data_IF_660563572009
#
_entry.id   IF_660563572009
#
_cell.length_a   1.000
_cell.length_b   1.000
_cell.length_c   1.000
_cell.angle_alpha   90.00
_cell.angle_beta   90.00
_cell.angle_gamma   90.00
#
_symmetry.space_group_name_H-M   'P 1'
#
loop_
_entity.id
_entity.type
_entity.pdbx_description
1 polymer ?
#
# COMPACT_ATOMS: atom_id res chain seq x y z
N UNK A 1 6.97 4.94 26.29
CA UNK A 1 6.93 6.41 25.58
C UNK A 1 7.58 5.43 23.98
N UNK A 2 6.90 5.63 23.25
CA UNK A 2 7.33 5.00 21.89
C UNK A 2 7.62 6.12 21.20
N UNK A 3 9.42 6.64 20.95
CA UNK A 3 9.29 7.24 19.80
C UNK A 3 8.77 7.50 18.26
N UNK A 4 8.14 8.63 18.30
CA UNK A 4 7.95 8.53 16.67
C UNK A 4 9.16 9.06 15.69
N UNK A 5 9.58 7.46 15.31
CA UNK A 5 10.59 7.63 14.06
C UNK A 5 9.92 7.80 13.08
N UNK A 6 10.35 9.32 12.36
CA UNK A 6 9.54 9.53 10.85
C UNK A 6 11.10 8.83 10.20
N UNK A 7 9.91 8.29 9.56
CA UNK A 7 11.06 7.51 8.05
C UNK A 7 11.48 8.55 7.19
N UNK A 8 12.87 8.43 6.88
CA UNK A 8 13.48 10.08 5.68
C UNK A 8 12.90 9.59 4.15
N UNK A 9 12.24 9.02 4.27
CA UNK A 9 11.35 8.53 2.70
C UNK A 9 9.96 9.86 2.60
N UNK A 10 9.73 10.26 4.12
CA UNK A 10 8.38 10.75 4.48
C UNK A 10 8.76 12.12 3.65
N UNK A 11 10.11 12.58 4.13
CA UNK A 11 10.88 13.87 3.70
C UNK A 11 10.22 14.84 2.13
N UNK A 12 10.48 13.42 1.30
CA UNK A 12 10.12 13.99 0.14
C UNK A 12 8.73 14.45 -0.54
N UNK A 13 8.04 14.49 0.67
CA UNK A 13 5.91 14.98 0.72
C UNK A 13 5.72 14.12 -0.54
N UNK A 14 5.33 12.95 -0.86
CA UNK A 14 5.00 12.78 -2.38
C UNK A 14 3.93 12.58 -1.76
N UNK A 15 2.56 12.93 -3.02
CA UNK A 15 1.47 12.89 -3.25
C UNK A 15 0.64 11.39 -3.32
N UNK A 16 1.41 10.52 -3.25
CA UNK A 16 1.17 9.31 -3.53
C UNK A 16 1.38 8.15 -1.96
N UNK A 17 0.78 7.19 -1.61
CA UNK A 17 0.89 6.28 -0.73
C UNK A 17 2.80 5.51 -0.85
N UNK A 18 3.36 5.59 -0.28
CA UNK A 18 4.90 5.22 -0.11
C UNK A 18 4.86 3.52 0.90
N UNK A 19 5.65 3.05 0.62
CA UNK A 19 6.20 1.98 1.69
C UNK A 19 6.28 2.55 3.37
N UNK A 20 7.44 3.90 3.58
CA UNK A 20 7.26 4.79 4.59
C UNK A 20 6.24 4.93 5.05
N UNK A 21 4.82 4.72 4.67
CA UNK A 21 3.48 5.09 5.05
C UNK A 21 2.79 4.03 5.85
N UNK A 22 3.29 2.73 5.81
CA UNK A 22 2.60 1.66 5.63
C UNK A 22 3.66 1.07 6.76
N UNK A 23 3.16 0.98 8.62
CA UNK A 23 4.14 -0.01 9.88
C UNK A 23 3.85 -1.04 9.19
N UNK A 24 2.44 -1.52 9.82
CA UNK A 24 1.54 -2.62 9.73
C UNK A 24 0.87 -3.12 8.20
N UNK A 25 0.39 -4.81 8.23
CA UNK A 25 -0.14 -5.21 7.12
C UNK A 25 -1.74 -4.24 7.26
N UNK A 26 -1.87 -3.49 6.46
CA UNK A 26 -3.29 -2.72 6.79
C UNK A 26 -4.11 -2.78 5.67
N UNK A 27 -5.57 -3.32 6.16
CA UNK A 27 -6.98 -3.75 5.21
C UNK A 27 -7.52 -2.24 5.01
N UNK A 28 -7.78 -1.94 3.53
CA UNK A 28 -8.13 -0.71 3.18
C UNK A 28 -9.29 -0.75 1.92
N UNK A 29 -10.05 -0.52 1.52
CA UNK A 29 -11.15 -0.27 0.99
C UNK A 29 -11.21 0.81 -0.47
N UNK A 30 -10.87 -0.26 -1.59
CA UNK A 30 -10.60 0.70 -2.69
C UNK A 30 -12.07 1.32 -3.79
N UNK A 31 -12.03 2.47 -2.91
CA UNK A 31 -13.11 3.40 -3.37
C UNK A 31 -13.38 3.49 -5.01
N UNK A 32 -12.17 3.82 -6.20
CA UNK A 32 -12.41 3.51 -7.38
C UNK A 32 -10.35 3.65 -7.75
N UNK A 33 -10.50 3.37 -8.92
CA UNK A 33 -9.23 3.27 -9.68
C UNK A 33 -9.43 3.65 -10.91
N UNK A 34 -8.67 4.99 -11.15
CA UNK A 34 -8.59 5.35 -12.16
C UNK A 34 -6.95 5.63 -13.16
N UNK A 35 -7.58 6.03 -14.61
CA UNK A 35 -5.61 6.25 -14.79
C UNK A 35 -5.40 7.87 -15.20
N UNK A 36 -4.76 8.25 -14.17
CA UNK A 36 -4.82 9.35 -13.86
C UNK A 36 -3.10 10.15 -14.33
N UNK A 37 -3.47 11.69 -14.94
CA UNK A 37 -1.61 11.59 -14.75
C UNK A 37 -1.00 11.99 -13.88
N UNK A 38 0.80 11.59 -13.93
CA UNK A 38 1.36 12.16 -12.32
C UNK A 38 1.29 13.29 -11.97
N UNK A 39 0.81 13.04 -10.55
CA UNK A 39 0.15 14.11 -9.45
C UNK A 39 1.77 15.05 -9.03
N UNK A 40 3.03 14.76 -9.51
CA UNK A 40 4.32 15.00 -8.83
C UNK A 40 4.34 16.25 -9.67
N UNK A 41 3.65 16.17 -11.15
CA UNK A 41 4.12 17.05 -11.91
C UNK A 41 5.58 16.68 -12.50
N UNK A 42 6.22 15.95 -12.37
CA UNK A 42 7.40 15.33 -12.83
C UNK A 42 7.59 14.73 -13.94
N UNK A 43 6.89 13.57 -14.24
CA UNK A 43 6.46 12.83 -15.18
C UNK A 43 5.11 13.62 -16.29
N UNK A 44 5.41 13.25 -17.32
CA UNK A 44 3.75 13.20 -18.03
C UNK A 44 3.64 11.75 -17.78
N UNK A 45 3.96 10.58 -17.29
CA UNK A 45 3.55 9.39 -17.23
C UNK A 45 1.98 9.53 -16.87
N UNK A 46 0.77 8.77 -17.11
CA UNK A 46 -0.56 7.82 -16.74
C UNK A 46 0.06 7.05 -15.84
N UNK A 47 -0.65 6.78 -14.61
CA UNK A 47 -0.82 5.58 -13.98
C UNK A 47 -1.94 5.32 -13.42
N UNK A 48 -1.68 4.02 -12.87
CA UNK A 48 -3.22 3.23 -12.47
C UNK A 48 -3.14 3.86 -10.96
N UNK A 49 -4.10 4.62 -10.89
CA UNK A 49 -4.33 5.29 -9.11
C UNK A 49 -5.27 4.66 -8.84
N UNK A 50 -5.57 3.99 -7.79
CA UNK A 50 -6.11 3.68 -6.49
C UNK A 50 -6.62 4.74 -5.30
N UNK A 51 -7.90 4.88 -5.11
CA UNK A 51 -8.27 6.02 -4.01
C UNK A 51 -8.96 4.74 -3.57
N UNK A 52 -8.78 4.94 -1.93
CA UNK A 52 -9.52 4.35 -0.49
C UNK A 52 -10.62 5.03 -0.15
N UNK A 53 -11.60 4.33 0.71
CA UNK A 53 -12.59 4.76 0.85
C UNK A 53 -12.51 5.44 2.39
N UNK A 54 -11.07 4.96 3.28
CA UNK A 54 -11.08 5.38 4.60
C UNK A 54 -10.25 6.86 4.09
N UNK A 55 -10.41 7.43 5.01
CA UNK A 55 -9.96 8.99 4.69
C UNK A 55 -8.69 9.52 5.71
N UNK A 56 -8.20 8.43 6.46
CA UNK A 56 -7.07 8.25 7.00
C UNK A 56 -6.58 7.49 7.64
N UNK A 57 -4.99 7.21 7.41
CA UNK A 57 -4.73 5.87 7.81
C UNK A 57 -3.88 5.47 9.12
N UNK A 58 -4.21 6.88 10.01
CA UNK A 58 -3.82 6.91 11.16
C UNK A 58 -4.58 7.84 11.73
N UNK A 59 -4.94 8.45 12.91
CA UNK A 59 -5.48 9.66 13.52
C UNK A 59 -4.81 10.81 13.06
N UNK A 60 -5.22 11.74 12.06
CA UNK A 60 -4.52 12.85 11.45
C UNK A 60 -3.34 12.32 10.80
N UNK A 61 -3.06 11.60 9.81
CA UNK A 61 -2.77 11.34 8.58
C UNK A 61 -3.46 11.01 7.51
N UNK A 62 -3.67 11.84 6.74
CA UNK A 62 -4.61 11.64 5.45
C UNK A 62 -4.41 10.53 4.64
N UNK A 63 -4.99 9.74 4.34
CA UNK A 63 -4.69 8.42 3.14
C UNK A 63 -4.48 9.04 2.02
N UNK A 64 -3.28 8.62 1.78
CA UNK A 64 -2.49 9.11 0.53
C UNK A 64 -2.89 7.86 -1.04
N UNK A 65 -3.86 7.98 -2.25
CA UNK A 65 -3.93 6.93 -3.38
C UNK A 65 -2.48 6.48 -3.26
N UNK A 66 -2.55 4.90 -3.86
CA UNK A 66 -1.44 4.47 -4.30
C UNK A 66 -1.75 4.04 -5.62
N UNK A 67 -0.25 4.39 -6.11
CA UNK A 67 -0.26 3.69 -7.48
C UNK A 67 0.69 2.28 -7.91
N UNK A 68 -0.67 1.55 -8.57
CA UNK A 68 -0.71 0.21 -9.01
C UNK A 68 0.14 -0.21 -9.83
N UNK A 69 1.26 -0.65 -9.76
CA UNK A 69 2.43 -1.16 -10.80
C UNK A 69 1.88 -2.49 -11.48
N UNK A 70 2.35 -3.17 -12.40
CA UNK A 70 2.06 -4.53 -13.00
C UNK A 70 1.88 -5.46 -11.75
N UNK A 71 2.66 -5.87 -11.00
CA UNK A 71 2.07 -6.85 -10.00
C UNK A 71 0.87 -6.77 -9.00
N UNK A 72 0.84 -5.43 -8.47
CA UNK A 72 -0.42 -5.11 -8.00
C UNK A 72 -1.67 -4.73 -8.73
N UNK A 73 -1.51 -4.64 -10.46
CA UNK A 73 -3.06 -4.99 -10.79
C UNK A 73 -3.06 -6.22 -11.04
N UNK A 74 -2.15 -7.13 -11.26
CA UNK A 74 -2.07 -8.45 -11.78
C UNK A 74 -2.93 -9.26 -10.41
N UNK A 75 -2.72 -8.67 -9.34
CA UNK A 75 -3.03 -9.27 -7.72
C UNK A 75 -5.04 -8.65 -7.86
N UNK A 76 -5.15 -6.89 -8.65
CA UNK A 76 -6.17 -7.42 -8.36
C UNK A 76 -7.51 -7.76 -9.56
N UNK A 77 -7.02 -7.79 -10.30
CA UNK A 77 -7.07 -8.71 -11.86
C UNK A 77 -7.74 -10.26 -11.05
N UNK A 78 -6.81 -10.77 -10.31
CA UNK A 78 -6.98 -12.08 -9.87
C UNK A 78 -8.33 -12.11 -8.20
N UNK A 79 -8.33 -11.18 -7.73
CA UNK A 79 -9.11 -10.52 -6.94
C UNK A 79 -10.69 -10.78 -7.02
N UNK A 80 -10.78 -9.55 -8.40
CA UNK A 80 -11.83 -9.44 -9.04
C UNK A 80 -12.48 -10.08 -10.13
N UNK A 81 -11.58 -10.54 -10.74
CA UNK A 81 -11.97 -11.53 -11.55
C UNK A 81 -11.93 -10.98 -13.34
N UNK A 82 -12.13 -9.37 -13.28
CA UNK A 82 -11.82 -8.55 -14.26
C UNK A 82 -10.83 -7.63 -14.79
N UNK A 83 -10.44 -7.66 -15.66
CA UNK A 83 -9.08 -6.66 -16.02
C UNK A 83 -9.42 -5.39 -15.94
N UNK A 84 -11.04 -5.02 -15.64
CA UNK A 84 -11.24 -3.68 -16.12
C UNK A 84 -11.23 -2.78 -14.77
N UNK A 85 -10.78 -1.24 -14.90
CA UNK A 85 -10.81 -0.69 -13.79
C UNK A 85 -12.10 -0.28 -12.83
N UNK A 86 -12.92 -0.36 -13.73
CA UNK A 86 -13.95 0.20 -12.98
C UNK A 86 -14.84 -1.08 -12.12
N UNK A 87 -14.42 -2.32 -12.73
CA UNK A 87 -14.74 -2.95 -11.50
C UNK A 87 -13.81 -3.78 -10.31
N UNK A 88 -12.97 -2.58 -10.21
CA UNK A 88 -11.75 -2.62 -8.71
C UNK A 88 -12.69 -2.08 -7.79
N UNK A 89 -13.69 -1.16 -7.96
CA UNK A 89 -14.20 -0.29 -6.46
C UNK A 89 -15.23 -1.50 -5.25
N UNK A 90 -15.10 -1.09 -4.75
CA UNK A 90 -15.93 -1.65 -3.41
C UNK A 90 -14.93 -3.12 -2.61
N UNK A 91 -13.53 -3.11 -3.33
CA UNK A 91 -13.07 -4.24 -3.26
C UNK A 91 -11.97 -4.26 -1.40
N UNK A 92 -11.83 -5.33 -0.33
CA UNK A 92 -11.38 -4.98 0.43
C UNK A 92 -10.01 -5.56 -0.01
N UNK A 93 -8.97 -5.18 0.10
CA UNK A 93 -7.49 -5.41 0.40
C UNK A 93 -6.55 -5.38 1.54
N UNK A 94 -5.98 -6.05 1.56
CA UNK A 94 -4.40 -5.60 2.32
C UNK A 94 -3.39 -5.02 1.98
N UNK A 95 -3.20 -3.92 2.27
CA UNK A 95 -1.48 -3.32 1.68
C UNK A 95 -0.93 -3.55 2.93
N UNK A 96 0.29 -3.67 2.00
CA UNK A 96 2.01 -4.61 3.02
C UNK A 96 3.17 -3.94 2.45
N UNK A 97 3.84 -3.88 3.28
CA UNK A 97 5.32 -3.58 2.53
C UNK A 97 6.40 -5.16 2.53
N UNK A 98 6.66 -5.45 1.50
CA UNK A 98 7.54 -5.87 0.89
C UNK A 98 8.76 -5.97 1.07
N UNK A 99 9.66 -6.71 1.87
CA UNK A 99 10.92 -6.34 1.91
C UNK A 99 12.02 -7.20 0.86
N UNK A 100 11.67 -7.44 0.10
CA UNK A 100 12.55 -8.49 -0.86
C UNK A 100 11.84 -8.26 -2.40
N UNK A 101 11.41 -7.08 -2.15
CA UNK A 101 11.10 -7.06 -4.07
C UNK A 101 12.65 -6.76 -5.32
N UNK A 102 12.65 -7.27 -5.74
CA UNK A 102 13.83 -7.37 -6.47
C UNK A 102 13.94 -6.37 -7.59
N UNK A 103 14.50 -4.85 -7.12
CA UNK A 103 14.84 -4.06 -8.34
C UNK A 103 16.59 -4.42 -8.46
N UNK A 104 16.61 -5.02 -9.87
CA UNK A 104 18.33 -5.55 -10.56
C UNK A 104 18.51 -6.08 -9.78
N UNK A 105 19.87 -5.78 -9.02
CA UNK A 105 20.76 -6.81 -8.18
C UNK A 105 20.67 -6.75 -6.90
N UNK A 106 19.47 -5.41 -6.94
CA UNK A 106 19.11 -5.03 -5.36
C UNK A 106 17.67 -5.68 -4.44
N UNK A 107 17.87 -5.62 -3.36
CA UNK A 107 16.16 -5.98 -2.61
C UNK A 107 16.03 -4.84 -2.44
N UNK A 108 14.82 -4.29 -2.61
CA UNK A 108 14.03 -3.01 -2.09
C UNK A 108 12.94 -3.18 -1.18
N UNK A 109 12.20 -2.03 -0.63
CA UNK A 109 11.05 -2.48 0.00
C UNK A 109 10.14 -1.79 -0.94
N UNK A 110 8.98 -2.93 -1.35
CA UNK A 110 8.35 -2.26 -2.53
C UNK A 110 6.55 -2.60 -1.89
N UNK A 111 5.53 -2.07 -1.65
CA UNK A 111 3.95 -1.71 -1.75
C UNK A 111 3.24 -2.89 -2.62
N UNK A 112 2.35 -3.88 -1.61
CA UNK A 112 1.87 -5.17 -1.97
C UNK A 112 0.97 -4.94 -1.71
N UNK A 113 -0.21 -5.68 -2.16
CA UNK A 113 -2.09 -5.43 -2.17
C UNK A 113 -1.68 -7.05 -2.08
N UNK A 114 -2.67 -7.74 -1.41
CA UNK A 114 -3.30 -9.08 -0.87
C UNK A 114 -4.72 -8.84 -1.00
N UNK A 115 -5.58 -10.07 -1.05
CA UNK A 115 -7.10 -10.32 -0.84
C UNK A 115 -6.96 -10.36 0.86
N UNK A 116 -8.05 -9.52 1.12
CA UNK A 116 -8.09 -8.74 2.17
C UNK A 116 -8.44 -10.22 3.34
N UNK A 117 -7.11 -9.97 4.07
CA UNK A 117 -6.96 -11.62 5.34
C UNK A 117 -7.20 -10.74 6.65
N UNK A 118 -7.46 -11.05 7.58
CA UNK A 118 -6.70 -10.40 8.70
C UNK A 118 -5.71 -11.27 9.11
N UNK A 119 -4.70 -10.34 8.72
CA UNK A 119 -3.26 -11.05 9.29
C UNK A 119 -3.20 -10.98 10.67
N UNK A 120 -3.90 -12.29 11.39
CA UNK A 120 -3.37 -11.96 12.87
C UNK A 120 -2.01 -11.64 13.16
N UNK A 121 -1.48 -11.07 13.95
CA UNK A 121 0.21 -10.97 14.16
C UNK A 121 0.85 -11.86 14.47
N UNK A 122 1.99 -12.14 14.05
CA UNK A 122 2.32 -13.34 13.86
C UNK A 122 3.08 -13.28 15.46
N UNK A 123 2.71 -14.02 16.20
CA UNK A 123 3.67 -14.79 17.20
C UNK A 123 4.53 -14.97 16.98
N UNK A 124 5.91 -14.10 17.48
CA UNK A 124 6.95 -14.17 16.99
C UNK A 124 7.97 -15.11 18.41
N UNK A 125 8.72 -16.51 18.14
CA UNK A 125 9.22 -17.17 19.18
C UNK A 125 9.58 -16.22 20.44
N UNK A 126 9.89 -14.66 20.56
CA UNK A 126 10.65 -13.85 20.91
C UNK A 126 9.97 -13.40 22.88
N UNK A 127 8.55 -13.85 23.02
CA UNK A 127 8.04 -14.12 24.43
C UNK A 127 8.55 -15.59 24.85
N UNK A 128 9.00 -15.81 24.86
CA UNK A 128 9.40 -16.82 26.07
C UNK A 128 10.26 -15.98 27.37
N UNK A 129 9.46 -15.75 28.30
CA UNK A 129 9.62 -15.69 29.79
C UNK A 129 8.33 -14.49 30.37
N UNK A 130 7.40 -15.72 30.72
CA UNK A 130 6.98 -15.21 32.41
C UNK A 130 6.32 -16.33 33.16
N UNK A 131 6.20 -17.14 34.00
CA UNK A 131 5.73 -17.63 34.84
C UNK A 131 5.81 -17.16 36.28
#
# INVERSE_FOLDING_TARGET
MSEQKTHYRKAFDSPYLSSADIVEPTILTIARVALESDKTKKTKDVFNTAYFEERELRPGEKLKPMILNATNSKTLKGITGSPFLEDWGGVKVTVFVDKNVRFGKESVEGLRISPARVIKPSLTPEKTQAW
#
